data_IF_990123865347
#
_entry.id   IF_990123865347
#
_cell.length_a   1.000
_cell.length_b   1.000
_cell.length_c   1.000
_cell.angle_alpha   90.00
_cell.angle_beta   90.00
_cell.angle_gamma   90.00
#
_symmetry.space_group_name_H-M   'P 1'
#
loop_
_entity.id
_entity.type
_entity.pdbx_description
1 polymer ?
#
# COMPACT_ATOMS: atom_id res chain seq x y z
N UNK A 1 -34.08 -2.68 72.44
CA UNK A 1 -34.20 -2.00 71.04
C UNK A 1 -33.84 -2.53 70.07
N UNK A 2 -34.15 -2.42 69.07
CA UNK A 2 -33.79 -3.36 67.73
C UNK A 2 -33.90 -2.62 66.58
N UNK A 3 -32.50 -1.99 65.93
CA UNK A 3 -32.29 -0.86 64.79
C UNK A 3 -32.58 -2.30 63.66
N UNK A 4 -33.28 -1.72 62.60
CA UNK A 4 -33.74 -2.51 61.57
C UNK A 4 -33.00 -1.92 60.61
N UNK A 5 -32.08 -2.83 59.98
CA UNK A 5 -30.92 -2.20 58.48
C UNK A 5 -32.03 -2.11 57.74
N UNK A 6 -32.66 -1.16 56.45
CA UNK A 6 -33.08 -1.30 55.38
C UNK A 6 -32.07 -1.52 54.14
N UNK A 7 -32.12 -2.53 54.23
CA UNK A 7 -31.31 -3.03 52.62
C UNK A 7 -31.42 -1.86 51.29
N UNK A 8 -31.15 -1.01 50.99
CA UNK A 8 -31.61 -0.51 49.51
C UNK A 8 -30.77 -1.33 48.61
N UNK A 9 -31.84 -1.60 47.69
CA UNK A 9 -31.37 -2.56 46.28
C UNK A 9 -31.18 -1.37 45.18
N UNK A 10 -30.31 -0.91 44.85
CA UNK A 10 -30.08 -0.25 43.45
C UNK A 10 -30.45 -1.27 42.24
N UNK A 11 -31.54 -1.32 41.64
CA UNK A 11 -32.07 -1.56 40.72
C UNK A 11 -30.99 -0.88 39.37
N UNK A 12 -30.00 -1.53 39.10
CA UNK A 12 -29.17 -0.70 38.07
C UNK A 12 -29.91 -0.95 36.12
N UNK A 13 -30.20 -0.24 36.20
CA UNK A 13 -31.02 -0.32 34.96
C UNK A 13 -29.89 -0.19 33.90
N UNK A 14 -29.46 -0.65 33.26
CA UNK A 14 -28.35 -1.53 31.76
C UNK A 14 -29.03 -0.98 30.57
N UNK A 15 -28.83 0.39 30.43
CA UNK A 15 -29.34 0.66 28.92
C UNK A 15 -27.98 0.31 27.89
N UNK A 16 -28.85 -0.81 27.38
CA UNK A 16 -27.88 -1.60 26.19
C UNK A 16 -28.51 -1.03 25.34
N UNK A 17 -27.33 -0.25 24.40
CA UNK A 17 -27.39 1.23 23.27
C UNK A 17 -27.48 -0.15 22.22
N UNK A 18 -28.42 -0.41 21.36
CA UNK A 18 -28.22 -0.72 20.15
C UNK A 18 -27.18 -0.19 19.33
N UNK A 19 -26.27 0.01 18.86
CA UNK A 19 -25.42 0.09 18.02
C UNK A 19 -26.49 -0.85 17.09
N UNK A 20 -26.59 0.34 16.20
CA UNK A 20 -27.60 -0.09 14.81
C UNK A 20 -26.54 -0.68 14.03
N UNK A 21 -26.07 -1.52 13.16
CA UNK A 21 -25.28 -1.32 12.59
C UNK A 21 -25.05 -0.61 11.01
N UNK A 22 -24.13 0.48 11.28
CA UNK A 22 -24.23 1.54 9.90
C UNK A 22 -24.70 0.89 8.45
N UNK A 23 -25.65 1.23 8.03
CA UNK A 23 -25.57 0.77 6.90
C UNK A 23 -24.50 0.71 5.68
N UNK A 24 -24.36 -0.37 4.84
CA UNK A 24 -23.33 0.20 4.05
C UNK A 24 -23.37 0.97 3.14
N UNK A 25 -22.25 1.67 2.56
CA UNK A 25 -22.26 2.76 2.00
C UNK A 25 -22.12 2.66 0.63
N UNK A 26 -23.11 3.66 0.03
CA UNK A 26 -23.33 3.26 -1.42
C UNK A 26 -22.44 2.97 -2.55
N UNK A 27 -22.11 2.12 -3.39
CA UNK A 27 -21.38 1.83 -3.79
C UNK A 27 -20.67 2.99 -4.92
N UNK A 28 -19.45 2.80 -4.71
CA UNK A 28 -18.68 4.12 -5.26
C UNK A 28 -18.14 3.65 -6.86
N UNK A 29 -18.92 4.08 -8.00
CA UNK A 29 -18.63 4.18 -8.93
C UNK A 29 -17.26 4.30 -9.59
N UNK A 30 -16.66 5.13 -9.19
CA UNK A 30 -15.05 5.17 -9.42
C UNK A 30 -13.91 3.88 -9.07
N UNK A 31 -14.46 3.42 -7.84
CA UNK A 31 -13.96 2.08 -7.24
C UNK A 31 -14.36 0.75 -7.73
N UNK A 32 -15.18 1.11 -8.48
CA UNK A 32 -15.52 0.00 -9.66
C UNK A 32 -14.64 -0.04 -10.96
N UNK A 33 -14.26 1.22 -11.37
CA UNK A 33 -13.57 1.55 -12.20
C UNK A 33 -11.99 1.06 -12.00
N UNK A 34 -11.71 1.57 -10.93
CA UNK A 34 -10.19 1.34 -10.54
C UNK A 34 -10.08 -0.08 -10.01
N UNK A 35 -10.89 -1.01 -9.91
CA UNK A 35 -10.76 -2.34 -9.73
C UNK A 35 -10.83 -2.72 -11.01
N UNK A 36 -11.67 -2.81 -11.78
CA UNK A 36 -11.53 -3.27 -13.34
C UNK A 36 -10.04 -2.65 -13.84
N UNK A 37 -9.49 -1.58 -13.57
CA UNK A 37 -8.13 -1.47 -14.46
C UNK A 37 -6.82 -2.02 -13.41
N UNK A 38 -6.96 -2.33 -11.91
CA UNK A 38 -6.36 -3.36 -11.51
C UNK A 38 -6.73 -4.48 -11.91
N UNK A 39 -7.49 -5.61 -12.26
CA UNK A 39 -7.64 -6.51 -12.92
C UNK A 39 -7.17 -6.66 -14.08
N UNK A 40 -7.15 -5.86 -15.04
CA UNK A 40 -7.00 -5.94 -16.57
C UNK A 40 -5.13 -5.46 -16.49
N UNK A 41 -4.64 -5.00 -15.40
CA UNK A 41 -2.81 -4.81 -14.91
C UNK A 41 -2.56 -6.21 -14.06
N UNK A 42 -3.42 -6.85 -13.89
CA UNK A 42 -3.27 -8.50 -12.97
C UNK A 42 -2.45 -8.36 -11.84
N UNK A 43 -3.28 -6.97 -11.26
CA UNK A 43 -2.91 -6.69 -9.72
C UNK A 43 -4.38 -7.86 -8.93
N UNK A 44 -3.48 -8.08 -7.93
CA UNK A 44 -4.12 -8.81 -6.54
C UNK A 44 -4.97 -7.65 -5.39
N UNK A 45 -5.70 -7.49 -4.80
CA UNK A 45 -6.80 -6.93 -4.11
C UNK A 45 -5.61 -5.57 -3.45
N UNK A 46 -4.73 -6.29 -2.77
CA UNK A 46 -3.42 -5.50 -1.91
C UNK A 46 -2.87 -4.75 -2.65
N UNK A 47 -2.48 -5.18 -3.52
CA UNK A 47 -1.46 -4.23 -5.18
C UNK A 47 -2.54 -3.32 -5.05
N UNK A 48 -3.85 -3.36 -5.73
CA UNK A 48 -5.12 -2.29 -6.59
C UNK A 48 -5.15 -1.18 -5.33
N UNK A 49 -5.01 -1.77 -3.90
CA UNK A 49 -4.99 -0.68 -2.96
C UNK A 49 -4.08 0.28 -2.37
N UNK A 50 -2.48 -0.73 -2.35
CA UNK A 50 -1.34 -0.48 -3.12
C UNK A 50 -1.37 1.05 -4.30
N UNK A 51 -1.92 0.56 -5.43
CA UNK A 51 -1.81 1.15 -6.33
C UNK A 51 -2.37 2.65 -6.17
N UNK A 52 -3.61 2.78 -5.23
CA UNK A 52 -4.30 3.96 -5.31
C UNK A 52 -3.57 4.88 -4.50
N UNK A 53 -3.02 3.65 -2.86
CA UNK A 53 -2.05 5.09 -2.35
C UNK A 53 -1.22 5.83 -3.10
N UNK A 54 -0.72 5.24 -4.14
CA UNK A 54 0.98 5.26 -4.86
C UNK A 54 0.34 6.35 -5.65
N UNK A 55 -0.73 6.99 -6.00
CA UNK A 55 -1.59 7.07 -7.18
C UNK A 55 -1.83 9.04 -6.16
N UNK A 56 -1.92 8.88 -5.11
CA UNK A 56 -2.51 9.65 -4.24
C UNK A 56 -1.11 10.53 -3.48
N UNK A 57 -0.34 9.30 -3.62
CA UNK A 57 1.05 10.17 -2.57
C UNK A 57 2.56 10.23 -3.03
N UNK A 58 2.47 9.20 -4.25
CA UNK A 58 3.83 9.26 -4.66
C UNK A 58 3.79 9.82 -6.54
N UNK A 59 2.39 9.84 -7.06
CA UNK A 59 2.47 9.75 -8.60
C UNK A 59 3.08 11.09 -9.16
N UNK A 60 2.64 11.77 -8.68
CA UNK A 60 3.11 13.38 -8.60
C UNK A 60 4.24 14.00 -8.87
N UNK A 61 5.25 13.11 -8.26
CA UNK A 61 6.61 13.24 -8.57
C UNK A 61 7.05 11.82 -9.17
N UNK A 62 6.85 10.53 -8.99
CA UNK A 62 7.43 9.66 -9.68
C UNK A 62 6.74 8.54 -10.81
N UNK A 63 5.74 9.79 -11.21
CA UNK A 63 4.90 9.44 -12.57
C UNK A 63 3.51 8.15 -11.94
N UNK A 64 2.85 7.65 -12.95
CA UNK A 64 1.32 7.05 -12.73
C UNK A 64 2.40 5.50 -12.85
N UNK A 65 3.46 5.51 -13.44
CA UNK A 65 4.11 3.90 -13.56
C UNK A 65 5.04 3.77 -12.72
N UNK A 66 5.69 5.43 -12.01
CA UNK A 66 7.18 5.01 -10.96
C UNK A 66 8.41 5.01 -11.96
N UNK A 67 8.14 6.12 -13.42
CA UNK A 67 8.96 6.24 -13.63
C UNK A 67 10.01 7.00 -13.45
N UNK A 68 9.90 7.76 -12.34
CA UNK A 68 10.50 9.07 -12.02
C UNK A 68 9.87 10.13 -12.84
N UNK A 69 8.87 10.20 -14.01
CA UNK A 69 8.60 11.63 -14.57
C UNK A 69 7.46 11.56 -14.36
N UNK A 70 6.48 12.06 -13.47
CA UNK A 70 5.97 12.68 -12.28
C UNK A 70 5.96 14.12 -13.01
N UNK A 71 4.71 15.01 -12.65
CA UNK A 71 4.82 16.63 -12.88
C UNK A 71 5.22 16.83 -12.59
N UNK A 72 5.68 16.55 -10.99
CA UNK A 72 6.91 17.44 -10.46
C UNK A 72 8.08 17.34 -10.94
N UNK A 73 8.60 16.20 -11.26
CA UNK A 73 10.29 15.28 -11.17
C UNK A 73 11.05 16.37 -12.29
N UNK A 74 10.38 17.35 -12.95
CA UNK A 74 11.29 18.39 -13.45
C UNK A 74 11.94 19.74 -12.57
N UNK A 75 10.95 19.51 -10.90
CA UNK A 75 11.66 20.83 -10.28
C UNK A 75 12.55 20.17 -8.96
N UNK A 76 12.78 19.21 -9.35
CA UNK A 76 13.76 18.41 -8.51
C UNK A 76 15.13 17.44 -8.79
N UNK A 77 15.86 17.71 -7.83
CA UNK A 77 17.43 17.80 -7.93
C UNK A 77 17.55 16.93 -6.97
N UNK A 78 18.08 15.81 -6.75
CA UNK A 78 18.09 14.38 -7.84
C UNK A 78 16.45 14.42 -8.07
N UNK A 79 16.32 13.99 -9.25
CA UNK A 79 15.30 13.56 -9.77
C UNK A 79 15.09 12.15 -9.13
N UNK A 80 13.73 12.08 -8.79
CA UNK A 80 13.16 10.50 -8.85
C UNK A 80 13.42 9.32 -9.25
N UNK A 81 13.94 8.31 -8.63
CA UNK A 81 14.26 7.02 -9.52
C UNK A 81 13.58 6.78 -10.34
N UNK A 82 13.30 5.89 -11.44
CA UNK A 82 12.48 4.86 -12.02
C UNK A 82 12.35 4.13 -10.74
N UNK A 83 11.26 3.29 -10.13
CA UNK A 83 11.20 2.36 -9.68
C UNK A 83 11.43 0.90 -10.65
N UNK A 84 10.99 0.89 -12.07
CA UNK A 84 11.29 -0.11 -12.23
C UNK A 84 12.51 -0.47 -12.58
N UNK A 85 13.63 -0.18 -12.47
CA UNK A 85 15.18 -0.39 -12.65
C UNK A 85 15.56 -0.40 -10.88
N UNK A 86 15.16 0.30 -9.74
CA UNK A 86 15.89 0.97 -8.87
C UNK A 86 15.14 0.06 -8.04
N UNK A 87 13.96 -0.70 -7.42
CA UNK A 87 13.12 -1.76 -6.87
C UNK A 87 14.52 -2.57 -6.06
N UNK A 88 14.94 -3.20 -6.97
CA UNK A 88 15.56 -4.66 -7.13
C UNK A 88 16.99 -4.26 -6.82
N UNK A 89 17.84 -3.27 -6.54
CA UNK A 89 18.45 -2.44 -6.01
C UNK A 89 18.85 -2.64 -4.47
N UNK A 90 17.98 -2.76 -3.94
CA UNK A 90 17.73 -3.14 -2.04
C UNK A 90 16.75 -4.08 -1.62
N UNK A 91 16.80 -4.03 -0.24
CA UNK A 91 16.15 -5.06 -0.24
C UNK A 91 14.68 -4.22 0.31
N UNK A 92 13.49 -4.73 0.75
CA UNK A 92 12.61 -4.21 0.66
C UNK A 92 12.45 -3.41 1.74
N UNK A 93 13.68 -3.71 2.92
CA UNK A 93 13.56 -3.12 4.25
C UNK A 93 13.58 -1.17 3.95
N UNK A 94 14.99 -1.82 3.35
CA UNK A 94 15.45 -0.08 2.48
C UNK A 94 14.20 0.70 2.43
N UNK A 95 13.35 0.11 1.76
CA UNK A 95 12.42 0.82 0.41
C UNK A 95 11.54 1.38 1.53
N UNK A 96 11.14 0.66 2.70
CA UNK A 96 9.73 0.78 3.74
C UNK A 96 10.46 1.99 4.40
N UNK A 97 12.00 2.02 4.46
CA UNK A 97 12.60 2.97 5.64
C UNK A 97 12.33 4.26 5.12
N UNK A 98 13.01 4.30 3.62
CA UNK A 98 12.85 5.58 3.06
C UNK A 98 10.77 6.05 2.68
N UNK A 99 10.13 5.34 2.55
CA UNK A 99 8.82 5.87 2.97
C UNK A 99 8.21 6.75 3.95
N UNK A 100 8.69 5.43 4.92
CA UNK A 100 8.71 5.63 6.53
C UNK A 100 8.91 7.12 6.88
N UNK A 101 10.39 7.10 7.02
CA UNK A 101 11.20 7.97 7.36
C UNK A 101 11.61 9.12 6.41
N UNK A 102 11.52 9.28 5.64
CA UNK A 102 12.04 10.04 4.49
C UNK A 102 13.33 9.71 3.91
N UNK A 103 13.95 9.99 2.79
CA UNK A 103 14.83 9.65 2.14
C UNK A 103 16.06 10.40 2.75
N UNK A 104 16.41 11.45 3.55
CA UNK A 104 17.10 11.77 4.44
C UNK A 104 17.67 10.66 5.67
N UNK A 105 16.79 9.78 6.00
CA UNK A 105 16.86 9.07 7.15
C UNK A 105 17.86 7.70 6.64
N UNK A 106 18.38 7.85 5.64
CA UNK A 106 18.95 6.55 4.59
C UNK A 106 20.40 7.25 3.97
N UNK A 107 20.76 8.75 4.49
CA UNK A 107 21.99 9.92 3.57
C UNK A 107 21.51 10.12 2.40
N UNK A 108 19.78 10.29 1.77
CA UNK A 108 19.78 10.87 0.18
C UNK A 108 19.50 11.75 0.44
N UNK A 109 19.64 12.45 -0.58
CA UNK A 109 18.33 13.47 -0.60
C UNK A 109 16.62 14.00 0.10
N UNK A 110 16.70 15.03 0.76
CA UNK A 110 15.37 15.17 1.78
C UNK A 110 14.03 15.29 0.82
N UNK A 111 14.19 15.17 -0.30
CA UNK A 111 12.69 15.33 -1.31
C UNK A 111 11.93 14.76 -1.55
N UNK A 112 12.49 13.17 -0.84
CA UNK A 112 10.93 12.14 -0.27
C UNK A 112 10.91 12.55 1.26
N UNK A 113 9.93 13.12 1.52
CA UNK A 113 9.60 13.20 3.01
C UNK A 113 8.97 11.85 3.72
N UNK A 114 8.74 11.85 5.22
CA UNK A 114 8.75 10.92 5.71
C UNK A 114 7.16 10.98 5.73
N UNK A 115 6.70 9.79 4.95
CA UNK A 115 5.23 9.14 4.68
C UNK A 115 4.83 8.61 6.05
N UNK A 116 5.45 7.98 7.19
CA UNK A 116 4.87 7.51 8.34
C UNK A 116 4.11 8.39 9.01
N UNK A 117 4.59 9.42 9.23
CA UNK A 117 3.44 10.46 9.63
C UNK A 117 2.18 10.44 8.83
N UNK A 118 1.95 10.01 8.06
CA UNK A 118 0.59 10.08 7.00
C UNK A 118 0.24 8.61 7.07
N UNK A 119 1.29 7.75 6.71
CA UNK A 119 0.67 6.59 6.79
C UNK A 119 0.88 5.43 7.59
N UNK A 120 -0.09 5.18 7.84
CA UNK A 120 0.17 3.73 8.86
C UNK A 120 1.09 2.62 8.18
N UNK A 121 1.75 1.37 9.13
CA UNK A 121 2.99 0.62 8.81
C UNK A 121 2.38 -0.49 8.05
N UNK A 122 0.71 -0.43 8.03
CA UNK A 122 -0.04 -1.72 7.26
C UNK A 122 -0.34 -0.73 5.88
N UNK A 123 -0.36 0.71 5.61
CA UNK A 123 -0.59 0.90 4.48
C UNK A 123 1.06 1.31 3.88
N UNK A 124 1.94 1.38 4.60
CA UNK A 124 2.87 1.36 3.88
C UNK A 124 3.63 0.30 2.93
N UNK A 125 3.14 -1.26 4.10
CA UNK A 125 3.16 -2.41 4.05
C UNK A 125 2.28 -2.54 2.25
N UNK A 126 1.08 -2.24 1.93
CA UNK A 126 0.30 -1.88 0.94
C UNK A 126 0.82 -1.57 -0.27
N UNK A 127 1.53 -0.16 0.18
CA UNK A 127 2.14 0.32 -0.95
C UNK A 127 3.57 -0.24 -1.34
N UNK A 128 3.97 -0.90 -0.64
CA UNK A 128 5.52 -1.58 -1.31
C UNK A 128 5.03 -3.20 -2.16
N UNK A 129 3.82 -3.93 -1.32
CA UNK A 129 3.08 -4.72 -2.63
C UNK A 129 2.73 -4.17 -3.98
N UNK A 130 2.31 -2.68 -4.12
CA UNK A 130 2.39 -2.45 -5.17
C UNK A 130 3.51 -2.33 -5.56
N UNK A 131 4.40 -1.52 -5.06
CA UNK A 131 6.15 -0.77 -5.56
C UNK A 131 6.83 -2.42 -6.26
N UNK A 132 6.39 -3.77 -5.52
CA UNK A 132 7.02 -5.41 -6.10
C UNK A 132 5.96 -5.75 -7.60
N UNK A 133 5.09 -4.93 -7.22
CA UNK A 133 4.02 -5.85 -8.65
C UNK A 133 4.67 -4.27 -9.95
N UNK A 134 5.17 -3.29 -9.60
CA UNK A 134 5.36 -2.55 -10.53
C UNK A 134 7.35 -3.29 -10.81
N UNK A 135 7.69 -3.15 -10.06
CA UNK A 135 9.04 -4.25 -10.50
C UNK A 135 9.09 -5.53 -11.02
N UNK A 136 8.02 -5.96 -10.86
CA UNK A 136 7.53 -7.87 -11.83
C UNK A 136 7.58 -7.21 -12.89
N UNK A 137 6.41 -6.05 -13.15
CA UNK A 137 6.13 -5.50 -14.65
C UNK A 137 7.27 -5.62 -15.63
N UNK A 138 8.42 -4.53 -14.88
CA UNK A 138 9.30 -4.14 -15.71
C UNK A 138 10.72 -4.98 -15.77
N UNK A 139 10.12 -6.30 -15.62
CA UNK A 139 11.23 -7.20 -15.64
C UNK A 139 11.51 -7.82 -17.43
N UNK A 140 11.79 -8.31 -17.72
CA UNK A 140 11.95 -9.12 -19.24
C UNK A 140 11.14 -10.64 -18.42
N UNK A 141 10.43 -10.81 -19.55
CA UNK A 141 10.10 -12.37 -19.40
C UNK A 141 11.02 -13.29 -18.71
N UNK A 142 11.02 -14.59 -18.16
CA UNK A 142 11.98 -14.85 -17.75
C UNK A 142 12.34 -16.39 -18.86
N UNK A 143 13.51 -16.15 -19.18
CA UNK A 143 13.91 -16.91 -20.48
C UNK A 143 13.22 -18.19 -20.83
N UNK A 144 12.61 -18.44 -21.63
CA UNK A 144 11.91 -19.62 -22.02
C UNK A 144 12.79 -20.88 -21.65
N UNK A 145 12.97 -21.48 -20.62
CA UNK A 145 13.21 -22.85 -20.52
C UNK A 145 13.32 -23.96 -22.25
N UNK A 146 14.44 -23.89 -22.42
CA UNK A 146 13.95 -24.79 -23.88
C UNK A 146 13.62 -26.15 -23.23
N UNK A 147 12.25 -26.21 -23.62
CA UNK A 147 11.89 -27.67 -23.30
C UNK A 147 12.77 -28.92 -23.35
N UNK A 148 13.48 -29.41 -22.03
CA UNK A 148 14.17 -31.08 -22.48
C UNK A 148 13.77 -31.78 -23.48
N UNK A 149 13.94 -32.03 -24.77
CA UNK A 149 13.42 -32.79 -25.36
C UNK A 149 14.12 -33.94 -24.80
N UNK A 150 12.87 -34.85 -24.21
CA UNK A 150 13.19 -36.20 -23.53
C UNK A 150 13.76 -36.92 -24.52
N UNK A 151 14.76 -37.52 -24.61
CA UNK A 151 15.12 -38.22 -25.48
C UNK A 151 14.79 -39.59 -24.85
N UNK A 152 13.84 -40.15 -26.25
CA UNK A 152 13.66 -41.21 -26.17
C UNK A 152 14.61 -42.28 -26.78
N UNK A 153 15.55 -43.05 -25.51
CA UNK A 153 16.17 -44.08 -26.35
C UNK A 153 15.64 -45.06 -26.67
N UNK A 154 16.18 -46.08 -27.52
CA UNK A 154 15.94 -46.88 -28.62
C UNK A 154 15.52 -48.41 -27.19
#
# INVERSE_FOLDING_TARGET
MKLAVLSLVTLGLGLAGCRRPSAPAPPDPLADVFRKQAQEEGLNRTETEGKRLFGQYCATCHGERGQGDGQNAYNLDPKPPDFLQSLRSHAPSYWRQIIGAGSAAVGRSPLCPPWGRALSTREIDTLMAYLEALGRAGSPPPPVGKASAGGVSP
#
